data_IF_822867816734
#
_entry.id   IF_822867816734
#
_cell.length_a   1.000
_cell.length_b   1.000
_cell.length_c   1.000
_cell.angle_alpha   90.00
_cell.angle_beta   90.00
_cell.angle_gamma   90.00
#
_symmetry.space_group_name_H-M   'P 1'
#
loop_
_entity.id
_entity.type
_entity.pdbx_description
1 polymer ?
#
# COMPACT_ATOMS: atom_id res chain seq x y z
N UNK A 1 53.37 29.24 -54.91
CA UNK A 1 53.60 28.45 -53.85
C UNK A 1 52.21 29.13 -53.03
N UNK A 2 51.24 28.59 -53.12
CA UNK A 2 49.70 28.44 -52.60
C UNK A 2 49.25 27.31 -52.25
N UNK A 3 49.18 26.76 -50.85
CA UNK A 3 48.78 26.01 -50.42
C UNK A 3 47.52 26.19 -49.65
N UNK A 4 45.95 25.71 -50.42
CA UNK A 4 45.54 25.00 -49.98
C UNK A 4 45.12 24.50 -48.27
N UNK A 5 44.31 25.05 -48.03
CA UNK A 5 43.34 24.92 -47.00
C UNK A 5 41.81 24.93 -47.08
N UNK A 6 41.64 23.64 -47.83
CA UNK A 6 39.66 23.80 -47.98
C UNK A 6 39.53 23.15 -47.11
N UNK A 7 38.60 24.15 -46.68
CA UNK A 7 38.15 23.60 -44.99
C UNK A 7 36.58 22.84 -45.75
N UNK A 8 37.07 21.60 -45.36
CA UNK A 8 35.65 20.88 -46.04
C UNK A 8 34.67 21.21 -44.64
N UNK A 9 33.41 22.12 -44.82
CA UNK A 9 32.48 22.01 -44.34
C UNK A 9 31.53 20.78 -44.39
N UNK A 10 32.15 20.36 -43.15
CA UNK A 10 31.14 18.84 -42.69
C UNK A 10 29.08 19.84 -42.47
N UNK A 11 28.49 19.35 -43.45
CA UNK A 11 27.45 19.51 -43.76
C UNK A 11 26.61 18.34 -42.48
N UNK A 12 26.50 18.83 -41.34
CA UNK A 12 25.72 18.16 -40.25
C UNK A 12 24.15 17.61 -40.50
N UNK A 13 24.28 17.13 -41.52
CA UNK A 13 22.80 16.61 -41.67
C UNK A 13 22.44 16.01 -40.69
N UNK A 14 21.25 16.19 -40.36
CA UNK A 14 20.50 15.42 -39.27
C UNK A 14 19.72 14.03 -39.77
N UNK A 15 20.34 12.85 -39.39
CA UNK A 15 19.75 11.98 -39.66
C UNK A 15 18.40 11.93 -39.52
N UNK A 16 17.65 11.86 -40.70
CA UNK A 16 16.09 11.74 -40.51
C UNK A 16 15.52 10.46 -39.91
N UNK A 17 16.79 9.00 -40.02
CA UNK A 17 16.36 8.32 -39.21
C UNK A 17 16.22 8.27 -37.41
N UNK A 18 17.20 9.00 -36.97
CA UNK A 18 17.41 9.38 -35.55
C UNK A 18 16.36 10.62 -35.21
N UNK A 19 15.92 11.47 -36.04
CA UNK A 19 14.71 12.10 -36.09
C UNK A 19 13.08 11.22 -36.40
N UNK A 20 13.08 10.60 -36.49
CA UNK A 20 12.06 9.74 -36.22
C UNK A 20 11.95 8.66 -35.64
N UNK A 21 12.60 8.17 -35.16
CA UNK A 21 13.18 7.28 -34.26
C UNK A 21 12.83 8.04 -32.94
N UNK A 22 13.28 9.73 -32.67
CA UNK A 22 12.84 10.19 -31.49
C UNK A 22 11.31 10.70 -31.15
N UNK A 23 10.95 11.41 -32.38
CA UNK A 23 9.29 11.27 -32.52
C UNK A 23 8.64 10.39 -31.67
N UNK A 24 8.69 8.86 -32.57
CA UNK A 24 8.05 7.47 -31.95
C UNK A 24 7.89 7.51 -30.62
N UNK A 25 9.72 7.67 -30.20
CA UNK A 25 10.24 7.30 -28.41
C UNK A 25 9.33 8.33 -27.87
N UNK A 26 9.41 9.59 -28.46
CA UNK A 26 8.71 10.25 -27.26
C UNK A 26 6.76 9.89 -27.43
N UNK A 27 6.44 9.72 -28.30
CA UNK A 27 4.91 9.62 -28.68
C UNK A 27 4.77 8.68 -27.62
N UNK A 28 5.48 7.44 -27.59
CA UNK A 28 5.18 6.01 -27.28
C UNK A 28 5.57 6.40 -25.14
N UNK A 29 6.16 7.26 -24.87
CA UNK A 29 6.53 7.17 -23.48
C UNK A 29 4.82 8.52 -23.30
N UNK A 30 4.86 9.33 -24.13
CA UNK A 30 3.61 9.95 -23.55
C UNK A 30 2.26 9.08 -24.00
N UNK A 31 1.93 7.87 -24.53
CA UNK A 31 1.22 6.87 -24.32
C UNK A 31 1.10 6.81 -23.10
N UNK A 32 2.37 5.72 -22.74
CA UNK A 32 2.57 5.17 -21.47
C UNK A 32 2.29 5.72 -20.27
N UNK A 33 2.33 7.60 -20.49
CA UNK A 33 2.07 8.53 -19.31
C UNK A 33 0.61 8.73 -19.10
N UNK A 34 -0.11 8.67 -19.97
CA UNK A 34 -1.46 8.56 -20.19
C UNK A 34 -1.94 7.70 -19.88
N UNK A 35 -1.89 6.62 -20.16
CA UNK A 35 -2.59 5.07 -19.51
C UNK A 35 -2.11 5.30 -17.79
N UNK A 36 -1.22 5.64 -17.50
CA UNK A 36 -0.45 5.60 -16.11
C UNK A 36 -1.34 6.51 -15.31
N UNK A 37 -1.42 7.81 -15.88
CA UNK A 37 -2.91 8.61 -15.57
C UNK A 37 -4.13 8.62 -15.31
N UNK A 38 -4.34 7.38 -15.94
CA UNK A 38 -5.91 7.05 -16.37
C UNK A 38 -6.24 6.03 -15.13
N UNK A 39 -5.49 5.73 -14.90
CA UNK A 39 -5.34 4.20 -13.48
C UNK A 39 -5.59 4.77 -12.50
N UNK A 40 -7.31 4.72 -11.61
CA UNK A 40 -7.28 5.31 -10.40
C UNK A 40 -6.20 5.07 -9.21
N UNK A 41 -6.32 5.76 -8.02
CA UNK A 41 -5.67 5.76 -7.57
C UNK A 41 -5.87 4.68 -6.14
N UNK A 42 -4.28 4.19 -5.60
CA UNK A 42 -5.15 3.07 -4.74
C UNK A 42 -5.91 3.79 -3.61
N UNK A 43 -5.53 5.09 -2.99
CA UNK A 43 -6.93 6.08 -2.82
C UNK A 43 -8.26 5.81 -3.20
N UNK A 44 -8.91 5.85 -4.32
CA UNK A 44 -9.36 5.56 -5.05
C UNK A 44 -10.80 4.75 -5.24
N UNK A 45 -9.44 3.94 -5.19
CA UNK A 45 -9.98 1.81 -5.61
C UNK A 45 -10.65 1.70 -4.12
N UNK A 46 -10.11 2.18 -3.17
CA UNK A 46 -10.15 1.86 -1.53
C UNK A 46 -11.33 2.45 -0.96
N UNK A 47 -11.63 4.06 -1.67
CA UNK A 47 -12.69 4.34 -1.35
C UNK A 47 -13.63 3.83 -2.20
N UNK A 48 -13.75 3.34 -3.27
CA UNK A 48 -14.77 2.75 -4.06
C UNK A 48 -15.35 1.38 -3.19
N UNK A 49 -14.56 0.54 -2.44
CA UNK A 49 -14.57 -0.58 -1.97
C UNK A 49 -15.56 -0.40 -0.17
N UNK A 50 -14.45 0.68 -0.25
CA UNK A 50 -15.36 1.30 1.03
C UNK A 50 -16.78 2.04 1.33
N UNK A 51 -16.98 2.63 -0.04
CA UNK A 51 -18.36 3.34 0.11
C UNK A 51 -19.80 2.73 0.90
N UNK A 52 -19.96 1.55 1.03
CA UNK A 52 -20.92 1.04 1.46
C UNK A 52 -20.49 0.31 2.69
N UNK A 53 -19.12 0.36 2.73
CA UNK A 53 -18.77 0.01 4.63
C UNK A 53 -19.72 0.78 5.49
N UNK A 54 -19.33 0.13 6.65
CA UNK A 54 -19.89 0.33 8.09
C UNK A 54 -18.79 0.72 8.18
N UNK A 55 -18.54 1.71 9.03
CA UNK A 55 -17.90 2.56 10.25
C UNK A 55 -18.25 2.79 11.14
N UNK A 56 -17.40 2.67 12.28
CA UNK A 56 -17.32 3.50 13.73
C UNK A 56 -18.78 4.00 14.60
N UNK A 57 -18.98 4.95 13.09
CA UNK A 57 -20.39 5.71 13.70
C UNK A 57 -21.32 4.91 13.18
N UNK A 58 -21.67 3.68 12.47
CA UNK A 58 -22.89 3.14 12.76
C UNK A 58 -22.56 2.01 14.07
N UNK A 59 -24.20 1.61 14.10
CA UNK A 59 -24.66 0.76 15.64
C UNK A 59 -24.46 -0.59 14.80
N UNK A 60 -24.63 -0.89 13.59
CA UNK A 60 -24.37 -2.24 12.80
C UNK A 60 -23.14 -2.69 12.61
N UNK A 61 -22.10 -1.23 12.66
CA UNK A 61 -20.59 -1.67 13.03
C UNK A 61 -20.41 -2.75 14.43
N UNK A 62 -20.70 -1.85 15.22
CA UNK A 62 -19.85 -3.40 16.48
C UNK A 62 -20.65 -3.93 16.76
N UNK A 63 -21.92 -4.50 15.76
CA UNK A 63 -22.65 -5.96 15.89
C UNK A 63 -21.74 -7.06 15.14
N UNK A 64 -21.19 -6.15 13.94
CA UNK A 64 -20.34 -7.62 12.92
C UNK A 64 -19.02 -7.38 13.86
N UNK A 65 -18.13 -6.58 13.94
CA UNK A 65 -16.90 -6.48 14.58
C UNK A 65 -16.35 -7.26 15.51
N UNK A 66 -17.48 -7.42 16.54
CA UNK A 66 -17.62 -7.98 17.59
C UNK A 66 -16.92 -9.83 17.48
N UNK A 67 -17.36 -10.14 16.51
CA UNK A 67 -17.13 -11.62 15.71
C UNK A 67 -15.73 -11.79 15.34
N UNK A 68 -15.22 -10.61 14.92
CA UNK A 68 -14.08 -10.36 14.05
C UNK A 68 -13.05 -10.26 14.91
N UNK A 69 -11.96 -11.72 15.22
CA UNK A 69 -10.55 -11.59 16.09
C UNK A 69 -9.42 -11.05 15.43
N UNK A 70 -8.65 -10.07 15.81
CA UNK A 70 -7.50 -9.75 15.29
C UNK A 70 -6.43 -10.18 16.51
N UNK A 71 -5.36 -10.89 16.33
CA UNK A 71 -4.35 -11.22 16.77
C UNK A 71 -2.84 -11.00 15.91
N UNK A 72 -1.67 -10.82 17.07
CA UNK A 72 -0.50 -10.86 16.47
C UNK A 72 0.43 -11.89 16.55
N UNK A 73 0.93 -12.59 14.79
CA UNK A 73 2.01 -13.33 15.31
C UNK A 73 3.25 -13.02 15.63
N UNK A 74 3.35 -13.21 16.30
CA UNK A 74 4.64 -12.30 17.36
C UNK A 74 5.54 -13.31 16.79
N UNK A 75 5.77 -14.39 16.80
CA UNK A 75 7.11 -14.80 15.98
C UNK A 75 7.50 -14.58 14.45
N UNK A 76 6.29 -14.06 13.80
CA UNK A 76 6.67 -13.88 12.37
C UNK A 76 6.78 -12.03 12.30
N UNK A 77 6.33 -11.54 13.92
CA UNK A 77 6.64 -9.77 13.54
C UNK A 77 8.34 -9.91 13.78
N UNK A 78 9.07 -9.05 12.90
CA UNK A 78 9.88 -8.69 13.24
C UNK A 78 10.50 -7.00 12.80
N UNK A 79 11.67 -6.62 13.24
CA UNK A 79 11.93 -5.31 13.22
C UNK A 79 13.34 -5.51 12.17
N UNK A 80 13.26 -4.70 11.31
CA UNK A 80 14.92 -4.34 10.24
C UNK A 80 15.38 -3.13 10.48
N UNK A 81 16.63 -3.00 10.98
CA UNK A 81 17.08 -1.66 10.90
C UNK A 81 16.99 -1.15 9.24
N UNK A 82 16.74 0.41 8.87
CA UNK A 82 16.91 0.75 7.74
C UNK A 82 17.82 1.02 7.44
N UNK A 83 19.34 1.15 6.78
CA UNK A 83 20.49 1.05 6.78
C UNK A 83 20.74 2.95 5.60
N UNK A 84 19.61 3.32 4.90
CA UNK A 84 20.02 4.54 4.52
C UNK A 84 19.87 5.86 5.76
N UNK A 85 18.77 5.31 6.63
CA UNK A 85 18.15 6.58 7.26
C UNK A 85 18.65 6.41 8.81
N UNK A 86 19.25 5.14 9.48
CA UNK A 86 19.16 4.39 10.61
C UNK A 86 17.59 4.18 11.06
N UNK A 87 16.43 4.73 10.81
CA UNK A 87 15.05 4.42 11.61
C UNK A 87 15.09 3.04 11.59
N UNK A 88 14.23 2.42 12.10
CA UNK A 88 13.54 0.99 11.99
C UNK A 88 12.49 0.88 11.30
N UNK A 89 12.10 -0.04 11.01
CA UNK A 89 11.11 -0.95 9.75
C UNK A 89 10.75 -2.12 10.47
N UNK A 90 9.49 -1.97 11.02
CA UNK A 90 8.44 -3.28 11.54
C UNK A 90 7.66 -3.68 10.52
N UNK A 91 7.97 -5.18 10.84
CA UNK A 91 6.95 -5.67 9.35
C UNK A 91 6.07 -6.70 10.29
N UNK A 92 5.13 -6.39 10.70
CA UNK A 92 4.39 -6.95 11.63
C UNK A 92 3.25 -7.82 10.90
N UNK A 93 2.79 -8.92 11.17
CA UNK A 93 1.93 -9.96 10.79
C UNK A 93 1.26 -10.45 11.69
N UNK A 94 -0.26 -10.35 11.28
CA UNK A 94 -1.37 -10.80 12.23
C UNK A 94 -2.34 -11.58 11.41
N UNK A 95 -3.35 -12.33 12.52
CA UNK A 95 -4.11 -13.10 11.71
C UNK A 95 -5.75 -12.51 12.37
N UNK A 96 -6.10 -12.82 11.28
CA UNK A 96 -7.95 -12.14 11.19
C UNK A 96 -8.82 -13.37 11.07
N UNK A 97 -9.08 -13.55 12.05
CA UNK A 97 -10.28 -14.73 11.74
C UNK A 97 -11.77 -14.16 12.16
N UNK A 98 -12.84 -14.57 11.18
CA UNK A 98 -14.41 -14.40 11.19
C UNK A 98 -14.80 -15.26 11.88
N UNK A 99 -15.53 -14.58 13.14
CA UNK A 99 -15.89 -16.10 13.95
C UNK A 99 -18.06 -15.91 13.28
N UNK A 100 -17.98 -14.98 12.89
CA UNK A 100 -19.63 -14.10 12.86
C UNK A 100 -20.16 -14.99 11.38
N UNK A 101 -21.34 -15.06 11.32
CA UNK A 101 -22.16 -15.84 10.07
C UNK A 101 -21.76 -15.32 8.50
N UNK A 102 -21.75 -13.67 8.86
CA UNK A 102 -21.23 -13.09 7.17
C UNK A 102 -20.45 -13.26 6.65
N UNK A 103 -20.24 -13.65 5.09
CA UNK A 103 -18.99 -13.30 4.45
C UNK A 103 -18.67 -11.78 4.67
N UNK A 104 -17.77 -11.53 4.59
CA UNK A 104 -16.98 -9.93 4.33
C UNK A 104 -16.52 -10.15 3.01
N UNK A 105 -16.78 -8.66 2.54
CA UNK A 105 -16.51 -8.48 0.93
C UNK A 105 -15.35 -7.01 1.35
N UNK A 106 -15.79 -6.65 2.07
CA UNK A 106 -15.04 -5.29 2.58
C UNK A 106 -14.32 -5.59 4.10
N UNK A 107 -13.03 -5.26 4.39
CA UNK A 107 -12.51 -5.34 5.65
C UNK A 107 -11.31 -4.09 5.70
N UNK A 108 -11.63 -3.46 6.36
CA UNK A 108 -10.19 -2.42 6.43
C UNK A 108 -9.70 -2.12 8.08
N UNK A 109 -8.25 -2.61 8.10
CA UNK A 109 -7.87 -2.70 9.50
C UNK A 109 -6.88 -1.59 9.99
N UNK A 110 -6.85 -1.46 11.04
CA UNK A 110 -5.63 -0.52 11.66
C UNK A 110 -4.82 -1.07 12.20
N UNK A 111 -3.51 -1.09 12.25
CA UNK A 111 -2.70 -1.50 13.31
C UNK A 111 -1.73 -0.27 13.78
N UNK A 112 -2.04 0.17 14.86
CA UNK A 112 -1.18 1.20 15.95
C UNK A 112 0.17 0.35 16.66
N UNK A 113 1.39 1.07 16.71
CA UNK A 113 2.49 -0.17 17.72
C UNK A 113 1.96 1.26 18.96
N UNK A 114 1.98 0.81 19.84
CA UNK A 114 2.27 1.35 21.14
C UNK A 114 3.31 1.29 22.11
N UNK A 115 3.30 2.27 22.95
CA UNK A 115 4.64 2.45 24.15
C UNK A 115 3.73 1.54 24.91
N UNK A 116 4.45 1.49 26.33
CA UNK A 116 3.74 0.80 27.59
C UNK A 116 2.89 1.95 28.52
N UNK A 117 2.87 3.12 27.71
CA UNK A 117 1.59 4.29 28.11
C UNK A 117 0.45 3.94 27.17
N UNK A 118 0.54 3.06 26.71
CA UNK A 118 -0.91 2.85 25.68
C UNK A 118 -0.62 4.24 24.59
N UNK A 119 0.52 4.89 24.82
CA UNK A 119 0.28 5.51 23.84
C UNK A 119 0.71 5.50 22.22
N UNK A 120 0.24 5.99 20.65
CA UNK A 120 0.26 5.49 19.38
C UNK A 120 1.71 6.42 19.21
N UNK A 121 2.55 5.55 19.01
CA UNK A 121 4.06 5.90 18.54
C UNK A 121 3.69 6.25 16.87
N UNK A 122 3.14 4.62 16.05
CA UNK A 122 2.50 5.12 14.99
C UNK A 122 1.95 4.08 14.33
N UNK A 123 0.81 4.34 13.43
CA UNK A 123 -0.16 3.11 12.88
C UNK A 123 -0.32 3.39 11.26
N UNK A 124 -0.71 1.94 10.76
CA UNK A 124 -1.05 2.52 9.49
C UNK A 124 -2.57 1.76 9.38
N UNK A 125 -3.43 2.02 8.58
CA UNK A 125 -4.84 1.45 8.11
C UNK A 125 -4.28 1.01 6.51
N UNK A 126 -4.96 -0.65 6.95
CA UNK A 126 -4.43 -1.56 5.62
C UNK A 126 -5.82 -1.95 5.07
N UNK A 127 -6.21 -2.15 3.78
CA UNK A 127 -7.52 -2.63 3.52
C UNK A 127 -6.99 -4.12 3.01
N UNK A 128 -7.71 -5.13 3.75
CA UNK A 128 -7.51 -6.36 3.77
C UNK A 128 -8.18 -7.00 2.62
N UNK A 129 -9.59 -6.90 2.86
CA UNK A 129 -10.46 -7.41 1.81
C UNK A 129 -11.25 -5.98 0.33
N UNK A 130 -10.68 -6.61 -0.06
CA UNK A 130 -10.44 -7.21 -0.50
C UNK A 130 -9.01 -7.67 -1.47
N UNK A 131 -8.10 -7.14 -0.43
CA UNK A 131 -6.71 -6.74 -1.69
C UNK A 131 -5.93 -7.84 -1.37
N UNK A 132 -6.21 -8.43 -0.46
CA UNK A 132 -5.10 -9.96 -0.16
C UNK A 132 -6.33 -10.99 -0.33
N UNK A 133 -7.64 -11.17 -0.10
CA UNK A 133 -8.21 -12.36 -0.25
C UNK A 133 -9.77 -10.85 -0.44
N UNK A 134 -10.42 -12.12 -1.46
CA UNK A 134 -11.33 -11.65 -2.42
C UNK A 134 -12.58 -11.56 -1.07
N UNK A 135 -13.01 -12.29 -0.24
CA UNK A 135 -13.80 -12.41 0.22
C UNK A 135 -13.45 -13.44 1.74
N UNK A 136 -14.33 -13.44 2.50
CA UNK A 136 -13.42 -13.55 4.04
C UNK A 136 -14.85 -14.23 4.88
N UNK A 137 -15.25 -15.67 3.98
CA UNK A 137 -16.05 -16.28 4.78
C UNK A 137 -16.57 -16.69 6.47
N UNK A 138 -17.52 -17.28 6.86
CA UNK A 138 -17.94 -17.67 8.14
C UNK A 138 -16.61 -18.90 8.65
N UNK A 139 -16.14 -18.50 10.10
CA UNK A 139 -14.88 -19.21 10.55
C UNK A 139 -13.78 -19.14 9.70
N UNK A 140 -13.07 -18.58 8.64
CA UNK A 140 -12.17 -18.06 7.87
C UNK A 140 -11.48 -17.79 8.89
N UNK A 141 -9.92 -17.65 8.55
CA UNK A 141 -8.97 -17.09 8.81
C UNK A 141 -8.07 -16.56 7.74
N UNK A 142 -7.53 -15.34 8.05
CA UNK A 142 -6.27 -14.98 6.49
C UNK A 142 -5.48 -14.15 7.48
N UNK A 143 -4.15 -14.84 7.25
CA UNK A 143 -2.83 -13.97 7.76
C UNK A 143 -3.07 -12.23 6.70
N UNK A 144 -1.95 -11.41 7.78
CA UNK A 144 -2.15 -10.12 7.05
C UNK A 144 -0.65 -10.13 6.81
N UNK A 145 0.21 -9.13 6.62
CA UNK A 145 1.65 -8.69 6.91
C UNK A 145 1.28 -7.08 6.40
N UNK A 146 1.95 -6.45 7.16
CA UNK A 146 2.32 -4.91 6.88
C UNK A 146 3.39 -4.69 7.86
N UNK A 147 3.80 -3.30 6.83
CA UNK A 147 5.09 -2.60 7.63
C UNK A 147 4.79 -1.14 7.73
N UNK A 148 5.35 -0.99 9.00
CA UNK A 148 5.56 0.89 9.48
C UNK A 148 6.92 0.61 9.22
N UNK A 149 7.26 2.20 9.03
CA UNK A 149 8.76 2.33 8.41
C UNK A 149 8.61 3.71 9.88
N UNK A 150 10.20 4.18 9.80
CA UNK A 150 10.40 5.39 10.75
C UNK A 150 10.57 5.43 12.13
N UNK A 151 10.47 3.85 12.32
CA UNK A 151 10.65 4.36 13.94
C UNK A 151 11.98 4.47 14.61
N UNK A 152 12.34 5.62 15.55
CA UNK A 152 13.80 5.81 16.39
C UNK A 152 14.12 4.56 16.98
N UNK A 153 15.73 4.42 17.36
CA UNK A 153 16.16 2.70 18.22
C UNK A 153 15.63 3.11 19.12
N UNK A 154 15.58 4.31 19.62
CA UNK A 154 15.21 4.55 20.94
C UNK A 154 13.49 4.45 21.67
N UNK A 155 12.85 4.22 20.47
CA UNK A 155 11.22 4.28 20.59
C UNK A 155 10.53 2.58 21.24
N UNK A 156 9.88 2.85 22.63
CA UNK A 156 9.00 2.02 23.25
C UNK A 156 8.21 1.64 22.79
N UNK A 157 8.26 0.50 21.74
CA UNK A 157 7.44 -0.38 20.93
C UNK A 157 6.62 -1.48 21.78
N UNK A 158 6.64 -1.37 22.84
CA UNK A 158 5.70 -2.05 23.84
C UNK A 158 4.76 -3.39 23.27
N UNK A 159 3.81 -2.87 22.26
CA UNK A 159 2.65 -3.57 21.85
C UNK A 159 2.18 -3.12 20.57
N UNK A 160 1.56 -4.24 20.08
CA UNK A 160 0.75 -4.04 18.58
C UNK A 160 -0.71 -3.47 19.11
N UNK A 161 -1.16 -2.72 18.51
CA UNK A 161 -2.97 -2.59 18.69
C UNK A 161 -3.85 -2.60 17.56
N UNK A 162 -5.23 -3.80 17.49
CA UNK A 162 -5.45 -4.08 16.11
C UNK A 162 -6.88 -3.03 16.13
N UNK A 163 -7.39 -2.56 15.41
CA UNK A 163 -8.50 -2.31 15.18
C UNK A 163 -9.31 -2.50 13.59
N UNK A 164 -10.68 -2.96 13.76
CA UNK A 164 -11.46 -2.51 12.19
C UNK A 164 -11.95 -1.48 12.50
N UNK A 165 -11.67 -0.86 11.15
CA UNK A 165 -11.90 0.40 10.74
C UNK A 165 -12.69 0.91 9.54
N UNK A 166 -12.81 -0.38 8.78
CA UNK A 166 -14.15 0.11 7.87
C UNK A 166 -14.44 -1.85 7.70
N UNK A 167 -15.80 -2.22 7.96
CA UNK A 167 -16.32 -3.66 7.61
C UNK A 167 -17.72 -2.71 6.45
N UNK A 168 -17.20 -4.44 5.19
CA UNK A 168 -18.66 -4.56 4.48
C UNK A 168 -18.86 -6.00 5.06
N UNK A 169 -20.21 -6.45 4.95
CA UNK A 169 -20.61 -8.18 4.81
C UNK A 169 -21.66 -8.09 3.76
N UNK A 170 -21.65 -9.15 3.02
CA UNK A 170 -22.17 -9.64 2.07
C UNK A 170 -23.79 -10.18 2.58
N UNK A 171 -25.05 -10.56 2.11
CA UNK A 171 -25.70 -10.80 3.30
C UNK A 171 -25.94 -12.19 2.57
#
# INVERSE_FOLDING_TARGET
MDTLFDKEEKKTGINKGLLIGGIVGVFLIAIVILIAMQRPSMDDQKAAVLADALREDSPHFQEITKDIILSTDADKTVQSPNSLNGSITMWITGIIRNKGDRTLSGLEVNAAVIDQFNQVLKEKKVLVIPTQRELLGPGETIPITLSIDGFKRDDDRANIRWKVTAIRAVP
#
